data_IF_780293759492
#
_entry.id   IF_780293759492
#
_cell.length_a   1.000
_cell.length_b   1.000
_cell.length_c   1.000
_cell.angle_alpha   90.00
_cell.angle_beta   90.00
_cell.angle_gamma   90.00
#
_symmetry.space_group_name_H-M   'P 1'
#
loop_
_entity.id
_entity.type
_entity.pdbx_description
1 polymer ?
#
# COMPACT_ATOMS: atom_id res chain seq x y z
N UNK A 1 22.27 -16.43 7.21
CA UNK A 1 22.28 -18.16 6.98
C UNK A 1 21.72 -18.54 5.87
N UNK A 2 20.68 -18.01 5.64
CA UNK A 2 19.64 -18.36 4.23
C UNK A 2 19.91 -17.99 3.48
N UNK A 3 20.04 -16.79 2.92
CA UNK A 3 20.55 -15.90 2.17
C UNK A 3 21.85 -16.46 1.04
N UNK A 4 22.33 -16.21 -0.37
CA UNK A 4 23.22 -16.38 -0.76
C UNK A 4 23.81 -15.46 -0.15
N UNK A 5 25.57 -16.12 0.07
CA UNK A 5 26.80 -14.98 0.29
C UNK A 5 27.13 -14.10 -0.89
N UNK A 6 26.94 -14.48 -1.89
CA UNK A 6 27.29 -13.25 -3.25
C UNK A 6 26.41 -12.03 -2.72
N UNK A 7 25.35 -11.88 -2.10
CA UNK A 7 24.55 -11.09 -1.74
C UNK A 7 25.22 -10.08 -0.62
N UNK A 8 26.26 -9.99 0.37
CA UNK A 8 27.35 -9.34 1.08
C UNK A 8 28.02 -8.78 0.46
N UNK A 9 28.95 -9.18 -0.41
CA UNK A 9 29.58 -8.54 -1.47
C UNK A 9 29.89 -8.52 -3.02
N UNK A 10 29.92 -7.16 -3.26
CA UNK A 10 30.02 -6.67 -4.75
C UNK A 10 30.68 -7.27 -5.80
N UNK A 11 31.91 -7.59 -5.18
CA UNK A 11 32.98 -8.24 -6.28
C UNK A 11 33.49 -10.14 -6.17
N UNK A 12 32.16 -10.59 -5.52
CA UNK A 12 32.19 -11.72 -4.76
C UNK A 12 33.53 -13.10 -5.92
N UNK A 13 32.68 -12.85 -7.55
CA UNK A 13 33.78 -13.50 -7.85
C UNK A 13 35.17 -13.41 -8.36
N UNK A 14 35.58 -12.16 -7.28
CA UNK A 14 36.47 -11.44 -7.55
C UNK A 14 37.90 -11.83 -6.07
N UNK A 15 36.90 -12.29 -5.22
CA UNK A 15 37.52 -12.50 -3.95
C UNK A 15 38.15 -14.05 -3.60
N UNK A 16 38.85 -14.12 -2.68
CA UNK A 16 39.38 -15.59 -2.66
C UNK A 16 38.68 -16.27 -1.40
N UNK A 17 38.86 -17.30 -1.29
CA UNK A 17 37.72 -17.47 0.11
C UNK A 17 38.18 -17.29 1.25
N UNK A 18 39.53 -16.87 1.31
CA UNK A 18 40.04 -16.16 2.80
C UNK A 18 39.48 -14.93 2.75
N UNK A 19 39.20 -14.16 2.16
CA UNK A 19 38.88 -13.16 1.80
C UNK A 19 37.01 -13.28 2.35
N UNK A 20 36.52 -13.73 1.59
CA UNK A 20 35.38 -14.09 2.20
C UNK A 20 35.09 -14.20 3.49
N UNK A 21 35.31 -15.23 4.03
CA UNK A 21 35.37 -15.60 5.77
C UNK A 21 36.17 -14.30 6.39
N UNK A 22 36.73 -13.98 6.09
CA UNK A 22 37.36 -12.72 7.03
C UNK A 22 36.31 -11.63 6.74
N UNK A 23 35.84 -11.49 5.88
CA UNK A 23 34.28 -10.34 4.95
C UNK A 23 33.30 -10.88 5.99
N UNK A 24 32.86 -12.10 5.94
CA UNK A 24 31.78 -12.51 6.79
C UNK A 24 31.80 -12.84 8.51
N UNK A 25 33.09 -12.78 8.81
CA UNK A 25 33.55 -12.89 10.46
C UNK A 25 33.37 -11.11 10.65
N UNK A 26 34.24 -10.22 9.91
CA UNK A 26 34.10 -8.94 10.37
C UNK A 26 32.37 -8.34 10.01
N UNK A 27 31.71 -9.02 9.46
CA UNK A 27 29.96 -8.58 9.63
C UNK A 27 29.39 -9.33 10.51
N UNK A 28 30.25 -10.44 11.57
CA UNK A 28 29.62 -10.71 12.40
C UNK A 28 28.42 -12.18 12.10
N UNK A 29 28.76 -12.22 10.55
CA UNK A 29 27.65 -13.39 10.02
C UNK A 29 28.26 -15.01 10.04
N UNK A 30 29.03 -15.02 10.68
CA UNK A 30 30.03 -16.20 11.42
C UNK A 30 29.43 -16.55 13.06
N UNK A 31 28.49 -15.87 13.49
CA UNK A 31 28.19 -15.76 14.58
C UNK A 31 27.29 -16.72 15.05
N UNK A 32 26.93 -17.22 16.40
CA UNK A 32 25.63 -18.27 16.33
C UNK A 32 24.67 -17.11 16.69
N UNK A 33 23.41 -18.08 15.74
CA UNK A 33 21.87 -17.25 15.54
C UNK A 33 21.55 -16.32 16.41
N UNK A 34 21.32 -16.76 17.55
CA UNK A 34 20.97 -15.64 18.84
C UNK A 34 21.52 -14.48 19.00
N UNK A 35 22.72 -14.73 18.69
CA UNK A 35 23.81 -13.35 18.97
C UNK A 35 23.70 -12.32 17.55
N UNK A 36 23.59 -12.68 16.43
CA UNK A 36 23.20 -11.94 15.17
C UNK A 36 22.18 -11.37 15.14
N UNK A 37 21.32 -11.97 15.69
CA UNK A 37 19.43 -11.69 15.85
C UNK A 37 19.53 -10.45 17.18
N UNK A 38 20.36 -10.61 18.35
CA UNK A 38 20.48 -9.88 18.96
C UNK A 38 20.91 -8.90 18.73
N UNK A 39 22.24 -8.44 18.03
CA UNK A 39 22.79 -7.33 17.21
C UNK A 39 21.99 -6.82 16.40
N UNK A 40 21.64 -7.23 15.73
CA UNK A 40 20.42 -6.84 14.71
C UNK A 40 19.44 -6.00 15.09
N UNK A 41 18.80 -6.44 16.14
CA UNK A 41 17.75 -5.78 16.74
C UNK A 41 18.38 -4.65 17.78
N UNK A 42 19.47 -5.09 18.18
CA UNK A 42 20.18 -3.65 18.98
C UNK A 42 20.44 -2.62 18.19
N UNK A 43 20.87 -2.43 17.36
CA UNK A 43 21.18 -1.78 16.03
C UNK A 43 20.36 -1.65 15.65
N UNK A 44 18.88 -1.91 15.42
CA UNK A 44 17.90 -1.21 14.60
C UNK A 44 17.01 -0.41 15.73
N UNK A 45 16.78 -0.99 17.37
CA UNK A 45 16.83 0.41 18.01
C UNK A 45 17.48 1.39 18.19
N UNK A 46 18.53 1.29 17.56
CA UNK A 46 19.18 2.88 17.78
C UNK A 46 19.41 2.98 16.11
N UNK A 47 18.54 2.74 14.87
CA UNK A 47 18.36 3.53 14.03
C UNK A 47 19.64 3.21 13.00
N UNK A 48 20.53 2.47 13.25
CA UNK A 48 21.62 1.67 12.80
C UNK A 48 20.77 0.32 11.90
N UNK A 49 20.80 0.59 10.50
CA UNK A 49 20.08 -1.05 9.59
C UNK A 49 21.19 -1.34 8.62
N UNK A 50 22.59 -0.98 8.92
CA UNK A 50 23.31 -1.32 8.02
C UNK A 50 23.50 -0.92 6.87
N UNK A 51 25.00 -1.05 5.82
CA UNK A 51 25.07 -0.33 4.62
C UNK A 51 24.62 -1.39 4.10
N UNK A 52 24.69 -0.57 2.61
CA UNK A 52 24.20 -1.56 1.32
C UNK A 52 25.51 -1.77 0.91
N UNK A 53 25.30 -2.92 0.33
CA UNK A 53 26.76 -3.85 -0.21
C UNK A 53 27.15 -3.71 -1.76
N UNK A 54 25.48 -3.87 -2.41
CA UNK A 54 25.64 -3.97 -3.36
C UNK A 54 24.79 -2.52 -4.40
N UNK A 55 23.21 -2.17 -3.90
CA UNK A 55 22.79 -1.63 -4.37
C UNK A 55 23.60 -0.23 -4.61
N UNK A 56 23.75 0.65 -3.61
CA UNK A 56 25.20 1.54 -3.43
C UNK A 56 25.95 1.20 -2.43
N UNK A 57 26.96 0.66 -2.60
CA UNK A 57 28.31 0.30 -2.03
C UNK A 57 28.31 1.26 -1.01
N UNK A 58 28.59 0.38 0.70
CA UNK A 58 28.51 1.74 1.84
C UNK A 58 28.18 2.51 2.29
N UNK A 59 26.54 2.75 1.66
CA UNK A 59 25.73 3.70 1.68
C UNK A 59 24.72 3.44 2.99
N UNK A 60 24.90 3.89 3.55
CA UNK A 60 23.41 3.46 4.94
C UNK A 60 22.26 3.45 4.26
N UNK A 61 21.35 2.29 4.86
CA UNK A 61 20.40 1.78 4.84
C UNK A 61 19.04 2.48 4.96
N UNK A 62 19.57 3.21 6.44
CA UNK A 62 18.36 4.42 6.91
C UNK A 62 18.77 5.68 5.56
N UNK A 63 19.88 5.93 5.55
CA UNK A 63 19.84 7.24 4.50
C UNK A 63 19.32 6.93 3.22
N UNK A 64 19.07 5.48 2.84
CA UNK A 64 18.80 5.42 1.34
C UNK A 64 17.06 5.32 1.41
N UNK A 65 16.56 4.52 2.75
CA UNK A 65 15.17 4.70 3.09
C UNK A 65 14.46 5.71 3.06
N UNK A 66 14.94 6.88 3.97
CA UNK A 66 15.17 8.13 4.08
C UNK A 66 14.62 9.12 3.06
N UNK A 67 15.36 8.50 2.08
CA UNK A 67 14.56 9.34 0.66
C UNK A 67 13.92 9.03 -0.47
N UNK A 68 13.46 7.86 -0.38
CA UNK A 68 12.34 6.57 -0.85
C UNK A 68 11.20 6.70 -0.08
N UNK A 69 10.80 6.45 1.21
CA UNK A 69 9.87 6.51 2.05
C UNK A 69 8.87 7.70 2.24
N UNK A 70 9.76 9.17 1.81
CA UNK A 70 8.14 10.26 1.42
C UNK A 70 7.27 10.32 0.25
N UNK A 71 8.43 9.37 -0.66
CA UNK A 71 7.21 9.39 -2.15
C UNK A 71 6.14 8.40 -1.86
N UNK A 72 6.70 7.37 -1.35
CA UNK A 72 5.84 6.46 -1.16
C UNK A 72 4.49 6.22 -0.08
N UNK A 73 4.85 7.19 1.10
CA UNK A 73 4.30 7.66 2.12
C UNK A 73 3.18 8.94 1.32
N UNK A 74 3.93 9.76 0.67
CA UNK A 74 2.64 10.77 -0.29
C UNK A 74 1.49 9.73 -1.40
N UNK A 75 2.24 9.03 -1.60
CA UNK A 75 1.21 8.37 -2.86
C UNK A 75 0.27 7.60 -2.06
N UNK A 76 0.92 6.72 -0.87
CA UNK A 76 -0.15 5.77 -0.39
C UNK A 76 -1.54 6.96 0.83
N UNK A 77 -1.01 8.40 0.95
CA UNK A 77 -1.56 9.10 1.78
C UNK A 77 -2.67 9.68 0.53
N UNK A 78 -2.10 10.04 -0.74
CA UNK A 78 -3.10 10.46 -1.74
C UNK A 78 -4.10 9.16 -1.91
N UNK A 79 -3.48 8.23 -2.30
CA UNK A 79 -4.63 7.42 -2.70
C UNK A 79 -5.48 6.77 -2.00
N UNK A 80 -5.51 6.79 -0.40
CA UNK A 80 -6.09 6.23 0.70
C UNK A 80 -7.40 7.60 0.84
N UNK A 81 -6.68 8.54 0.76
CA UNK A 81 -8.12 9.92 0.95
C UNK A 81 -9.03 10.05 -0.67
N UNK A 82 -8.54 9.89 -1.28
CA UNK A 82 -9.38 9.21 -2.87
C UNK A 82 -10.11 7.70 -2.61
N UNK A 83 -9.74 7.35 -2.17
CA UNK A 83 -10.17 5.92 -1.73
C UNK A 83 -11.32 6.13 -0.84
N UNK A 84 -10.43 6.90 0.23
CA UNK A 84 -12.37 7.69 0.84
C UNK A 84 -13.33 8.32 0.63
N UNK A 85 -13.22 9.49 -0.28
CA UNK A 85 -13.90 10.44 -1.10
C UNK A 85 -14.40 9.43 -2.25
N UNK A 86 -14.29 8.63 -2.34
CA UNK A 86 -15.19 7.93 -3.57
C UNK A 86 -15.82 6.45 -2.69
N UNK A 87 -14.88 5.89 -1.87
CA UNK A 87 -15.79 4.44 -1.79
C UNK A 87 -16.65 4.85 -0.34
N UNK A 88 -16.47 6.03 0.66
CA UNK A 88 -17.34 6.39 1.30
C UNK A 88 -19.01 6.74 0.94
N UNK A 89 -18.74 7.58 0.08
CA UNK A 89 -19.90 8.02 -0.48
C UNK A 89 -20.64 6.95 -1.67
N UNK A 90 -19.79 6.27 -1.83
CA UNK A 90 -20.24 5.09 -3.25
C UNK A 90 -21.42 3.94 -2.09
N UNK A 91 -20.62 3.58 -0.83
CA UNK A 91 -21.08 2.75 0.55
C UNK A 91 -22.64 3.24 0.91
N UNK A 92 -22.31 4.67 1.09
CA UNK A 92 -23.54 5.41 1.71
C UNK A 92 -25.31 5.28 0.68
N UNK A 93 -24.33 5.85 -0.67
CA UNK A 93 -25.42 5.84 -1.65
C UNK A 93 -26.06 4.09 -1.66
N UNK A 94 -25.20 2.97 -2.07
CA UNK A 94 -25.73 1.53 -1.94
C UNK A 94 -26.51 1.38 -0.94
N UNK A 95 -26.02 1.60 -0.05
CA UNK A 95 -26.90 0.90 1.67
C UNK A 95 -27.89 1.67 1.72
N UNK A 96 -27.97 3.04 1.45
CA UNK A 96 -29.14 3.77 1.27
C UNK A 96 -30.10 3.46 0.37
N UNK A 97 -29.88 3.35 -0.77
CA UNK A 97 -31.03 2.59 -1.93
C UNK A 97 -30.36 1.27 -2.23
N UNK A 98 -30.42 0.37 -1.40
CA UNK A 98 -30.66 -0.94 -1.34
C UNK A 98 -31.59 -1.84 -2.02
N UNK A 99 -31.06 -2.65 -2.93
CA UNK A 99 -31.83 -2.98 -4.34
C UNK A 99 -32.41 -1.80 -5.56
N UNK A 100 -31.91 -1.05 -5.14
CA UNK A 100 -32.21 0.25 -6.37
C UNK A 100 -31.42 0.08 -6.86
N UNK A 101 -31.17 1.13 -8.30
CA UNK A 101 -30.48 1.32 -9.28
C UNK A 101 -28.67 1.68 -8.80
N UNK A 102 -28.72 2.87 -7.98
CA UNK A 102 -27.42 2.99 -7.08
C UNK A 102 -26.76 2.02 -6.38
N UNK A 103 -27.63 1.02 -5.81
CA UNK A 103 -27.09 -0.40 -5.21
C UNK A 103 -26.60 -1.04 -6.13
N UNK A 104 -26.88 -1.63 -7.32
CA UNK A 104 -26.84 -2.44 -8.35
C UNK A 104 -25.67 -1.89 -9.32
N UNK A 105 -25.58 -0.85 -9.68
CA UNK A 105 -24.67 -0.27 -10.50
C UNK A 105 -23.39 -0.01 -9.40
N UNK A 106 -23.43 0.49 -8.25
CA UNK A 106 -21.91 0.24 -7.26
C UNK A 106 -21.62 -1.07 -6.99
N UNK A 107 -22.22 -2.42 -7.22
CA UNK A 107 -21.99 -3.78 -6.76
C UNK A 107 -21.66 -4.23 -8.39
N UNK A 108 -21.94 -3.92 -9.27
CA UNK A 108 -21.71 -3.73 -10.56
C UNK A 108 -19.90 -3.65 -10.93
N UNK A 109 -19.96 -2.34 -10.47
CA UNK A 109 -18.21 -1.50 -10.35
C UNK A 109 -17.58 -2.54 -9.20
N UNK A 110 -18.45 -2.23 -8.25
CA UNK A 110 -17.14 -3.69 -7.18
C UNK A 110 -17.05 -5.46 -7.48
N UNK A 111 -17.69 -5.97 -8.17
CA UNK A 111 -17.62 -7.19 -8.67
C UNK A 111 -16.78 -6.84 -10.17
N UNK A 112 -16.49 -5.76 -10.86
CA UNK A 112 -15.48 -5.55 -12.26
C UNK A 112 -14.14 -5.33 -11.72
N UNK A 113 -14.08 -4.67 -10.53
CA UNK A 113 -12.98 -4.32 -10.27
C UNK A 113 -12.56 -5.50 -9.26
N UNK A 114 -13.04 -6.50 -9.05
CA UNK A 114 -12.58 -7.46 -7.30
C UNK A 114 -12.63 -8.74 -8.69
N UNK A 115 -13.51 -9.08 -10.02
CA UNK A 115 -13.27 -10.23 -10.78
C UNK A 115 -12.05 -10.20 -11.76
N UNK A 116 -11.48 -9.01 -12.33
CA UNK A 116 -10.35 -8.44 -12.83
C UNK A 116 -8.73 -8.38 -11.93
N UNK A 117 -8.12 -9.39 -12.58
CA UNK A 117 -6.68 -9.32 -11.74
C UNK A 117 -6.43 -7.53 -11.61
N UNK A 118 -5.61 -7.00 -10.96
CA UNK A 118 -5.20 -5.82 -10.65
C UNK A 118 -4.58 -5.23 -11.89
N UNK A 119 -3.10 -6.16 -11.76
CA UNK A 119 -2.06 -6.03 -12.74
C UNK A 119 -2.77 -5.50 -14.22
N UNK A 120 -3.97 -6.29 -14.38
CA UNK A 120 -4.86 -5.86 -16.01
C UNK A 120 -5.18 -4.37 -16.07
N UNK A 121 -5.93 -3.90 -14.98
CA UNK A 121 -6.67 -2.70 -14.98
C UNK A 121 -5.51 -1.85 -14.83
N UNK A 122 -4.23 -1.70 -13.61
CA UNK A 122 -3.44 -0.98 -13.63
C UNK A 122 -3.01 -0.76 -15.55
N UNK A 123 -2.28 -1.44 -16.10
CA UNK A 123 -1.45 -1.58 -17.14
C UNK A 123 -2.80 -0.81 -18.41
N UNK A 124 -3.85 -0.84 -17.97
CA UNK A 124 -4.69 -0.41 -19.15
C UNK A 124 -4.81 0.87 -18.62
N UNK A 125 -4.87 1.29 -17.11
CA UNK A 125 -4.95 2.96 -17.00
C UNK A 125 -3.71 3.73 -16.95
N UNK A 126 -2.53 2.86 -17.08
CA UNK A 126 -1.43 3.22 -17.22
C UNK A 126 -1.10 3.34 -19.02
N UNK A 127 -1.73 2.90 -20.18
CA UNK A 127 -1.34 2.44 -21.15
C UNK A 127 -2.37 3.83 -21.71
N UNK A 128 -3.33 3.93 -21.31
CA UNK A 128 -4.46 5.19 -21.82
C UNK A 128 -4.41 6.29 -21.09
N UNK A 129 -4.39 6.27 -19.97
CA UNK A 129 -4.40 7.36 -18.87
C UNK A 129 -2.85 8.47 -19.46
N UNK A 130 -1.91 7.65 -19.65
CA UNK A 130 -0.83 8.16 -20.37
C UNK A 130 -0.93 9.12 -21.38
N UNK A 131 -1.22 8.79 -22.63
CA UNK A 131 -1.66 9.19 -23.45
C UNK A 131 -2.91 10.50 -23.21
N UNK A 132 -4.04 9.95 -22.48
CA UNK A 132 -4.55 11.01 -22.09
C UNK A 132 -4.37 12.40 -21.35
N UNK A 133 -3.40 12.40 -20.68
CA UNK A 133 -3.33 13.06 -19.83
C UNK A 133 -1.89 13.73 -20.48
N UNK A 134 -1.64 12.97 -21.69
CA UNK A 134 -0.03 13.92 -22.21
C UNK A 134 1.12 13.95 -21.22
N UNK A 135 1.35 12.39 -20.54
CA UNK A 135 2.35 12.61 -19.72
C UNK A 135 3.12 11.32 -20.36
N UNK A 136 4.59 11.28 -19.78
CA UNK A 136 5.49 10.17 -20.07
C UNK A 136 5.31 8.77 -18.99
N UNK A 137 5.69 7.65 -19.67
CA UNK A 137 5.54 6.25 -18.62
C UNK A 137 6.80 6.56 -17.63
N UNK A 138 7.29 7.56 -17.49
CA UNK A 138 8.43 7.53 -16.41
C UNK A 138 8.13 8.67 -15.64
N UNK A 139 8.06 8.51 -14.28
CA UNK A 139 7.35 9.07 -13.10
C UNK A 139 8.53 10.25 -13.44
N UNK A 140 7.67 12.08 -13.11
CA UNK A 140 8.36 13.17 -12.18
C UNK A 140 7.31 13.79 -11.62
N UNK A 141 8.34 13.32 -10.38
CA UNK A 141 7.95 13.97 -9.40
C UNK A 141 7.10 15.86 -9.27
N UNK A 142 8.10 16.59 -10.01
CA UNK A 142 8.06 18.03 -10.16
C UNK A 142 6.59 18.51 -10.92
N UNK A 143 5.86 17.76 -11.89
CA UNK A 143 5.01 17.64 -12.46
C UNK A 143 3.55 16.95 -11.90
N UNK A 144 2.77 17.41 -11.12
CA UNK A 144 1.34 16.32 -10.88
C UNK A 144 0.41 15.79 -11.67
N UNK A 145 0.58 15.49 -12.58
CA UNK A 145 -0.62 15.10 -13.82
C UNK A 145 0.55 13.91 -13.70
N UNK A 146 1.84 13.80 -13.30
CA UNK A 146 2.44 12.21 -13.35
C UNK A 146 1.81 11.38 -11.96
N UNK A 147 1.45 12.12 -10.93
CA UNK A 147 0.69 11.72 -9.40
C UNK A 147 -0.98 11.21 -10.14
N UNK A 148 -1.91 11.34 -10.93
CA UNK A 148 -2.89 11.27 -11.01
C UNK A 148 -2.95 9.64 -11.00
N UNK A 149 -2.28 9.05 -12.15
CA UNK A 149 -2.57 7.64 -12.52
C UNK A 149 -2.11 6.76 -11.74
N UNK A 150 -0.77 6.80 -11.18
CA UNK A 150 -0.84 5.99 -9.71
C UNK A 150 -1.71 6.10 -8.58
N UNK A 151 -2.06 7.64 -8.27
CA UNK A 151 -2.95 7.58 -7.16
C UNK A 151 -4.22 6.75 -7.49
N UNK A 152 -4.82 7.13 -8.81
CA UNK A 152 -6.12 6.18 -9.32
C UNK A 152 -5.77 4.57 -9.15
N UNK A 153 -4.65 4.55 -9.62
CA UNK A 153 -4.78 2.52 -9.79
C UNK A 153 -4.60 2.33 -8.52
N UNK A 154 -4.01 2.97 -7.28
CA UNK A 154 -3.73 2.34 -5.54
C UNK A 154 -5.00 2.51 -5.19
N UNK A 155 -5.97 3.32 -5.95
CA UNK A 155 -7.35 3.78 -5.17
C UNK A 155 -8.15 2.51 -5.15
N UNK A 156 -8.49 1.96 -6.61
CA UNK A 156 -9.25 1.26 -7.18
C UNK A 156 -10.03 0.45 -5.85
N UNK A 157 -8.98 -0.49 -5.81
CA UNK A 157 -9.46 -1.71 -4.75
C UNK A 157 -9.55 -1.22 -3.23
N UNK A 158 -8.99 -0.49 -2.99
CA UNK A 158 -9.69 0.45 -1.44
C UNK A 158 -10.95 0.62 -1.86
N UNK A 159 -11.13 1.47 -2.78
CA UNK A 159 -12.29 2.13 -3.52
C UNK A 159 -13.84 1.41 -3.20
N UNK A 160 -13.40 0.12 -3.53
CA UNK A 160 -14.38 -1.12 -3.81
C UNK A 160 -14.60 -1.74 -2.60
N UNK A 161 -13.05 -1.41 -1.62
CA UNK A 161 -13.16 -2.44 -0.54
C UNK A 161 -14.29 -1.77 0.67
N UNK A 162 -14.09 0.06 0.47
CA UNK A 162 -14.71 0.93 1.78
C UNK A 162 -16.44 1.09 1.15
N UNK A 163 -16.44 0.61 -0.41
CA UNK A 163 -18.18 1.29 -0.38
C UNK A 163 -18.71 -0.51 -0.24
N UNK A 164 -17.85 -1.62 -0.36
CA UNK A 164 -18.97 -2.68 -0.21
C UNK A 164 -19.06 -3.22 1.16
N UNK A 165 -18.27 -2.78 2.29
CA UNK A 165 -18.26 -2.93 3.46
C UNK A 165 -19.06 -2.11 4.12
N UNK A 166 -19.21 -0.77 3.80
CA UNK A 166 -19.43 0.25 4.58
C UNK A 166 -21.39 -0.14 3.87
N UNK A 167 -21.65 -0.36 3.04
CA UNK A 167 -22.79 -0.55 2.31
C UNK A 167 -22.93 -2.02 3.34
N UNK A 168 -22.57 -2.87 3.18
CA UNK A 168 -23.18 -4.36 4.49
C UNK A 168 -23.40 -3.76 5.43
N UNK A 169 -22.20 -2.83 5.91
CA UNK A 169 -22.55 -1.97 7.60
C UNK A 169 -23.90 -1.40 7.85
N UNK A 170 -23.87 -0.77 7.14
CA UNK A 170 -25.70 -0.05 6.64
C UNK A 170 -26.52 -1.07 6.44
N UNK A 171 -26.58 -1.85 6.03
CA UNK A 171 -27.29 -3.12 6.14
C UNK A 171 -27.84 -3.48 7.38
N UNK A 172 -27.13 -3.91 7.55
CA UNK A 172 -26.88 -4.79 8.78
C UNK A 172 -27.44 -3.94 9.85
N UNK A 173 -26.92 -2.51 9.97
CA UNK A 173 -27.23 -1.47 11.14
C UNK A 173 -29.04 -1.38 10.67
N UNK A 174 -29.81 -1.24 9.67
CA UNK A 174 -30.57 -0.95 9.17
C UNK A 174 -31.46 -1.65 9.55
N UNK A 175 -31.61 -3.14 9.85
CA UNK A 175 -32.40 -3.86 10.59
C UNK A 175 -32.39 -4.04 12.30
N UNK A 176 -31.92 -2.79 12.74
CA UNK A 176 -31.46 -2.85 14.37
C UNK A 176 -32.87 -2.16 15.06
N UNK A 177 -33.41 -2.72 16.09
CA UNK A 177 -34.31 -2.01 17.28
C UNK A 177 -34.25 -0.64 17.05
N UNK A 178 -33.52 0.17 17.06
CA UNK A 178 -33.34 1.27 17.55
C UNK A 178 -33.84 2.29 15.88
N UNK A 179 -33.71 1.68 14.73
CA UNK A 179 -34.19 2.02 13.57
C UNK A 179 -35.42 2.11 13.64
N UNK A 180 -36.34 1.47 13.87
CA UNK A 180 -37.47 0.75 14.49
C UNK A 180 -38.24 1.88 15.52
N UNK A 181 -37.20 2.06 16.77
CA UNK A 181 -37.88 3.07 17.22
C UNK A 181 -37.71 4.62 16.77
N UNK A 182 -36.79 5.21 16.41
CA UNK A 182 -36.65 5.90 15.65
C UNK A 182 -37.56 6.47 14.19
N UNK A 183 -38.39 5.85 13.70
CA UNK A 183 -39.25 5.44 12.58
C UNK A 183 -40.24 5.64 14.01
N UNK A 184 -40.54 5.05 14.43
CA UNK A 184 -41.90 4.72 15.28
C UNK A 184 -42.17 6.39 15.90
N UNK A 185 -41.21 7.06 16.43
CA UNK A 185 -41.26 8.47 16.85
C UNK A 185 -40.70 9.66 15.87
N UNK A 186 -41.43 9.08 14.31
CA UNK A 186 -41.55 10.14 13.46
C UNK A 186 -40.06 10.51 12.76
N UNK A 187 -38.94 10.34 12.91
CA UNK A 187 -37.70 10.82 12.95
C UNK A 187 -37.58 10.18 11.24
N UNK A 188 -37.62 11.63 10.19
CA UNK A 188 -37.01 11.13 9.00
C UNK A 188 -36.42 10.36 8.35
N UNK A 189 -36.35 9.31 7.27
CA UNK A 189 -35.58 8.25 6.86
C UNK A 189 -34.55 8.96 6.89
N UNK A 190 -34.00 9.92 6.19
CA UNK A 190 -33.03 10.65 5.90
C UNK A 190 -31.84 10.53 6.96
N UNK A 191 -32.68 11.45 8.15
CA UNK A 191 -31.87 11.53 9.22
C UNK A 191 -31.50 10.47 10.00
N UNK A 192 -32.45 9.26 10.07
CA UNK A 192 -32.25 7.75 10.05
C UNK A 192 -31.11 7.28 9.20
N UNK A 193 -30.47 7.48 8.00
CA UNK A 193 -29.79 6.80 7.61
C UNK A 193 -28.60 7.68 7.88
N UNK A 194 -28.56 8.86 7.78
CA UNK A 194 -27.08 9.48 7.85
C UNK A 194 -26.93 9.73 9.55
N UNK A 195 -27.78 10.10 10.14
CA UNK A 195 -27.57 10.46 11.68
C UNK A 195 -26.86 9.32 12.75
N UNK A 196 -27.83 8.02 12.45
CA UNK A 196 -27.66 6.98 13.07
C UNK A 196 -27.39 5.40 12.45
N UNK A 197 -27.97 5.41 11.40
CA UNK A 197 -27.21 4.38 10.44
C UNK A 197 -25.92 4.38 10.24
N UNK A 198 -25.86 5.04 9.24
CA UNK A 198 -24.18 5.80 8.95
C UNK A 198 -23.26 5.80 10.07
N UNK A 199 -23.76 6.46 11.24
CA UNK A 199 -22.33 6.50 12.69
C UNK A 199 -22.37 5.38 12.56
N UNK A 200 -22.91 4.38 13.21
CA UNK A 200 -22.75 3.25 13.32
C UNK A 200 -22.57 2.34 12.64
N UNK A 201 -22.61 2.01 11.27
CA UNK A 201 -21.97 1.58 10.26
C UNK A 201 -20.39 2.21 10.15
N UNK A 202 -19.85 3.30 10.59
CA UNK A 202 -18.38 3.71 10.39
C UNK A 202 -17.63 3.35 11.23
N UNK A 203 -18.10 2.77 12.38
CA UNK A 203 -17.71 2.45 13.26
C UNK A 203 -16.62 1.27 12.92
N UNK A 204 -16.94 0.40 12.79
CA UNK A 204 -15.99 -0.92 12.27
C UNK A 204 -15.12 -0.74 10.80
N UNK A 205 -15.93 0.54 9.87
CA UNK A 205 -14.96 0.78 8.88
C UNK A 205 -13.54 1.74 9.19
N UNK A 206 -14.08 2.65 10.04
CA UNK A 206 -12.65 2.96 10.72
C UNK A 206 -11.92 2.33 11.40
N UNK A 207 -11.92 1.56 11.59
CA UNK A 207 -10.90 0.35 12.39
C UNK A 207 -9.83 -0.01 11.24
N UNK A 208 -10.38 -0.75 10.27
CA UNK A 208 -9.67 -0.81 8.85
C UNK A 208 -8.86 0.07 8.37
N UNK A 209 -8.92 1.31 8.49
CA UNK A 209 -8.31 2.61 8.28
C UNK A 209 -6.68 2.38 8.59
N UNK A 210 -6.26 2.23 9.66
CA UNK A 210 -4.92 1.87 9.86
C UNK A 210 -4.20 1.28 9.54
N UNK A 211 -4.77 -0.01 9.31
CA UNK A 211 -4.35 -1.11 8.47
C UNK A 211 -4.07 -0.95 7.24
N UNK A 212 -5.08 0.20 6.40
CA UNK A 212 -5.38 0.00 5.59
C UNK A 212 -3.79 0.90 4.88
N UNK A 213 -4.15 1.80 5.36
CA UNK A 213 -3.13 3.23 5.10
C UNK A 213 -1.36 2.66 5.30
N UNK A 214 -1.29 1.92 6.17
CA UNK A 214 -0.13 0.57 6.60
C UNK A 214 0.20 0.09 5.53
N UNK A 215 -0.37 -0.51 5.07
CA UNK A 215 -0.55 -1.82 3.55
C UNK A 215 -0.62 -0.46 2.42
N UNK A 216 -0.86 0.34 2.19
CA UNK A 216 -0.72 0.85 0.89
C UNK A 216 0.53 1.91 1.38
N UNK A 217 1.06 2.60 2.59
CA UNK A 217 2.62 3.08 2.51
C UNK A 217 3.55 2.13 2.70
N UNK A 218 3.53 0.62 3.01
CA UNK A 218 4.76 -0.15 2.35
C UNK A 218 4.67 -0.84 1.31
N UNK A 219 4.22 0.38 -0.04
CA UNK A 219 4.34 0.44 -1.47
C UNK A 219 3.44 -1.21 -2.03
N UNK A 220 2.58 -0.62 -2.90
CA UNK A 220 1.94 -1.12 -4.38
C UNK A 220 3.58 -1.36 -4.96
N UNK A 221 4.38 -2.19 -4.73
CA UNK A 221 5.62 -2.67 -5.55
C UNK A 221 5.15 -2.59 -7.11
N UNK A 222 4.02 -3.18 -7.42
CA UNK A 222 3.87 -3.58 -8.35
C UNK A 222 3.28 -2.19 -9.24
N UNK A 223 2.98 -0.77 -8.71
CA UNK A 223 2.28 0.08 -9.22
C UNK A 223 4.13 1.18 -9.24
N UNK A 224 4.72 1.05 -8.19
CA UNK A 224 5.94 1.64 -8.42
C UNK A 224 6.87 0.86 -9.28
N UNK A 225 6.81 -0.03 -9.27
CA UNK A 225 7.73 -0.28 -10.81
C UNK A 225 6.96 -0.19 -12.16
N UNK A 226 5.52 -0.46 -12.64
CA UNK A 226 4.77 -0.21 -13.66
C UNK A 226 4.85 1.29 -13.78
N UNK A 227 5.08 2.10 -12.71
CA UNK A 227 4.78 3.91 -12.57
C UNK A 227 6.43 4.36 -13.20
N UNK A 228 7.36 3.48 -12.72
CA UNK A 228 8.75 3.94 -12.77
C UNK A 228 9.34 4.88 -11.60
N UNK A 229 8.36 4.52 -9.92
CA UNK A 229 8.11 5.31 -9.02
C UNK A 229 9.85 5.45 -8.58
N UNK A 230 10.36 6.41 -8.16
CA UNK A 230 11.27 6.54 -7.50
C UNK A 230 10.78 5.74 -5.73
N UNK A 231 10.38 4.99 -5.50
CA UNK A 231 9.78 4.72 -3.84
C UNK A 231 10.29 3.19 -3.32
N UNK A 232 9.69 2.79 -2.01
CA UNK A 232 10.22 1.84 -1.63
C UNK A 232 9.86 0.16 -2.43
N UNK A 233 8.98 0.24 -2.89
CA UNK A 233 9.10 -0.53 -3.96
C UNK A 233 9.57 -1.40 -5.02
N UNK A 234 10.10 0.17 -5.95
CA UNK A 234 10.59 -0.19 -6.91
C UNK A 234 12.47 -0.43 -6.35
N UNK A 235 12.92 0.24 -4.69
CA UNK A 235 13.69 -0.02 -4.06
C UNK A 235 13.61 -1.69 -3.76
N UNK A 236 12.78 -1.97 -3.54
CA UNK A 236 13.03 -3.60 -2.69
C UNK A 236 12.76 -4.21 -3.80
N UNK A 237 12.15 -4.28 -5.41
CA UNK A 237 12.60 -5.01 -6.38
C UNK A 237 13.79 -4.97 -6.86
N UNK A 238 14.60 -3.42 -7.20
CA UNK A 238 15.90 -3.39 -7.36
C UNK A 238 16.70 -4.06 -6.72
N UNK A 239 16.76 -4.46 -5.27
CA UNK A 239 17.26 -5.01 -4.08
C UNK A 239 17.42 -6.47 -4.30
N UNK A 240 16.12 -7.08 -4.23
CA UNK A 240 16.09 -8.49 -4.73
C UNK A 240 16.87 -8.96 -6.03
N UNK A 241 16.58 -8.26 -6.92
CA UNK A 241 17.13 -8.80 -8.50
C UNK A 241 18.40 -8.45 -8.65
N UNK A 242 19.28 -7.63 -7.48
CA UNK A 242 20.61 -7.09 -7.34
C UNK A 242 21.61 -8.03 -6.49
N UNK A 243 20.41 -9.37 -5.85
CA UNK A 243 20.55 -9.75 -4.20
C UNK A 243 21.30 -8.77 -3.27
N UNK A 244 21.20 -7.71 -3.06
CA UNK A 244 21.38 -7.31 -1.97
C UNK A 244 20.72 -7.33 -0.51
N UNK A 245 21.50 -8.53 0.17
CA UNK A 245 20.78 -9.16 1.34
C UNK A 245 20.70 -7.62 2.70
N UNK A 246 21.81 -6.87 2.78
CA UNK A 246 21.20 -5.71 3.80
C UNK A 246 20.23 -5.15 3.47
N UNK A 247 19.87 -4.87 2.24
CA UNK A 247 18.88 -4.26 1.63
C UNK A 247 17.52 -5.01 2.07
N UNK A 248 17.31 -5.90 1.83
CA UNK A 248 15.83 -6.76 2.02
C UNK A 248 15.80 -7.56 3.17
#
# INVERSE_FOLDING_TARGET
RLMPVEGYFANYEKMTEAQIQAGLQSMGLLDPLPVQIGRFWWNALHGDLGVSHIYKVNASVTGILAKKLPISIQMGVFAMLLSLVIGIPMGLLMGRFKNRWPDKIGTAIIVLIQAVPAAVYYLYIQMYGTTALGVGLLFDASDWRYWVLPVCSMSLGNVAFYAMWLRRYMVDESNKDYVRLALAKGVSENNIALRHIFRNAMVPLVQYIPSAFLNTVVGSIYIESLYSIPGMGGLLVTCVQRHDNTMV
#
